data_IF_047363471628
#
_entry.id   IF_047363471628
#
_cell.length_a   1.000
_cell.length_b   1.000
_cell.length_c   1.000
_cell.angle_alpha   90.00
_cell.angle_beta   90.00
_cell.angle_gamma   90.00
#
_symmetry.space_group_name_H-M   'P 1'
#
loop_
_entity.id
_entity.type
_entity.pdbx_description
1 polymer ?
#
# COMPACT_ATOMS: atom_id res chain seq x y z
N UNK A 1 -8.13 29.55 25.37
CA UNK A 1 -9.39 30.82 24.78
C UNK A 1 -8.91 31.76 24.46
N UNK A 2 -8.36 33.07 25.60
CA UNK A 2 -8.27 34.32 25.53
C UNK A 2 -7.19 34.73 24.36
N UNK A 3 -6.06 33.84 24.87
CA UNK A 3 -5.12 34.39 23.90
C UNK A 3 -5.40 33.87 22.74
N UNK A 4 -6.37 32.78 22.27
CA UNK A 4 -6.51 32.74 21.01
C UNK A 4 -7.67 33.95 20.10
N UNK A 5 -8.28 34.46 21.19
CA UNK A 5 -9.14 35.66 20.84
C UNK A 5 -8.77 36.82 20.13
N UNK A 6 -7.75 36.82 21.08
CA UNK A 6 -6.61 37.74 20.81
C UNK A 6 -5.82 37.73 19.49
N UNK A 7 -4.91 36.98 19.18
CA UNK A 7 -4.26 36.65 17.89
C UNK A 7 -5.38 36.53 16.62
N UNK A 8 -6.62 36.21 17.07
CA UNK A 8 -7.82 36.70 15.75
C UNK A 8 -8.16 38.23 15.77
N UNK A 9 -7.76 38.60 16.51
CA UNK A 9 -8.27 39.97 16.48
C UNK A 9 -7.13 40.87 15.98
N UNK A 10 -5.72 40.19 16.08
CA UNK A 10 -4.82 41.08 15.42
C UNK A 10 -4.58 40.78 14.03
N UNK A 11 -5.03 39.20 13.67
CA UNK A 11 -5.11 39.09 11.80
C UNK A 11 -6.01 39.95 11.14
N UNK A 12 -6.99 40.23 12.29
CA UNK A 12 -8.08 41.26 11.56
C UNK A 12 -7.80 42.89 11.30
N UNK A 13 -6.55 42.74 11.90
CA UNK A 13 -6.06 44.22 12.08
C UNK A 13 -5.14 44.40 10.88
N UNK A 14 -4.65 43.31 10.83
CA UNK A 14 -3.13 43.19 9.64
C UNK A 14 -3.38 42.97 8.41
N UNK A 15 -4.08 42.35 8.08
CA UNK A 15 -5.09 41.70 7.16
C UNK A 15 -5.83 42.50 6.11
N UNK A 16 -6.49 43.87 7.45
CA UNK A 16 -7.34 44.78 6.84
C UNK A 16 -6.27 45.84 5.91
N UNK A 17 -6.74 45.72 4.24
CA UNK A 17 -5.43 46.35 4.05
C UNK A 17 -6.11 48.48 3.92
N UNK A 18 -4.81 48.92 4.06
CA UNK A 18 -5.00 50.34 4.06
C UNK A 18 -5.14 51.34 4.78
N UNK A 19 -6.04 50.48 6.48
CA UNK A 19 -6.30 51.83 7.21
C UNK A 19 -5.43 51.94 8.30
N UNK A 20 -5.02 53.43 8.77
CA UNK A 20 -4.18 54.30 9.61
C UNK A 20 -4.38 53.40 11.24
N UNK A 21 -3.79 53.03 11.79
CA UNK A 21 -3.93 52.76 13.08
C UNK A 21 -3.55 53.68 13.59
N UNK A 22 -5.00 54.33 14.60
CA UNK A 22 -5.09 55.14 15.40
C UNK A 22 -3.48 55.32 16.55
N UNK A 23 -2.93 56.56 16.81
CA UNK A 23 -1.97 57.06 17.63
C UNK A 23 -2.24 55.98 19.23
N UNK A 24 -3.13 56.15 19.87
CA UNK A 24 -3.96 55.45 20.99
C UNK A 24 -4.03 54.35 20.86
N UNK A 25 -4.08 53.35 19.91
CA UNK A 25 -3.64 52.04 19.75
C UNK A 25 -2.47 51.60 20.15
N UNK A 26 -1.79 52.18 19.02
CA UNK A 26 -0.19 52.17 18.95
C UNK A 26 0.30 52.39 20.36
N UNK A 27 -0.04 53.73 21.13
CA UNK A 27 0.82 54.14 22.13
C UNK A 27 0.23 52.71 23.62
N UNK A 28 -1.19 52.54 23.54
CA UNK A 28 -1.41 51.21 24.47
C UNK A 28 -0.72 50.18 24.13
N UNK A 29 -0.16 49.38 22.63
CA UNK A 29 0.61 48.60 22.71
C UNK A 29 2.19 48.62 22.91
N UNK A 30 2.49 49.86 22.67
CA UNK A 30 4.18 50.24 22.99
C UNK A 30 4.01 49.82 25.29
N UNK A 31 2.97 50.00 26.15
CA UNK A 31 3.26 50.06 26.86
C UNK A 31 2.95 48.51 27.54
N UNK A 32 3.10 47.28 26.73
CA UNK A 32 3.25 46.15 26.57
C UNK A 32 4.52 45.57 26.66
N UNK A 33 5.21 44.75 28.01
CA UNK A 33 6.77 44.34 27.79
C UNK A 33 7.19 43.50 26.33
N UNK A 34 5.96 43.35 25.66
CA UNK A 34 6.58 42.28 24.54
C UNK A 34 6.84 43.35 23.36
N UNK A 35 6.74 44.47 22.98
CA UNK A 35 6.97 44.86 22.15
C UNK A 35 8.83 45.65 21.94
N UNK A 36 9.69 45.15 23.08
CA UNK A 36 10.95 45.23 22.79
C UNK A 36 11.35 44.09 21.96
N UNK A 37 11.36 43.27 21.81
CA UNK A 37 11.38 42.35 21.12
C UNK A 37 10.55 42.36 19.43
N UNK A 38 9.67 43.63 19.32
CA UNK A 38 9.34 43.65 17.76
C UNK A 38 9.91 45.15 17.60
N UNK A 39 10.90 45.77 18.37
CA UNK A 39 11.64 46.95 17.84
C UNK A 39 12.98 46.68 17.40
N UNK A 40 13.34 45.12 17.72
CA UNK A 40 14.55 44.85 16.98
C UNK A 40 14.32 43.92 15.88
N UNK A 41 12.40 43.39 15.81
CA UNK A 41 12.30 43.28 14.19
C UNK A 41 11.69 44.24 13.27
N UNK A 42 11.13 45.18 13.81
CA UNK A 42 11.00 46.50 13.34
C UNK A 42 11.89 46.85 12.08
N UNK A 43 13.17 46.40 11.91
CA UNK A 43 14.07 47.06 10.96
C UNK A 43 13.60 46.53 9.32
N UNK A 44 12.98 45.05 9.25
CA UNK A 44 12.56 44.58 7.99
C UNK A 44 11.27 43.81 8.18
N UNK A 45 10.05 44.35 7.84
CA UNK A 45 8.99 43.70 7.35
C UNK A 45 9.25 43.02 6.43
N UNK A 46 9.37 42.05 6.16
CA UNK A 46 9.75 41.09 4.97
C UNK A 46 8.51 40.75 4.69
N UNK A 47 7.89 40.81 3.66
CA UNK A 47 6.22 40.27 2.53
C UNK A 47 6.13 39.15 3.20
N UNK A 48 4.76 38.30 3.24
CA UNK A 48 4.59 37.39 3.63
C UNK A 48 5.01 36.15 2.20
N UNK A 49 4.96 36.84 1.08
CA UNK A 49 5.46 35.94 -0.24
C UNK A 49 6.99 36.69 -0.69
N UNK A 50 7.54 37.00 -0.01
CA UNK A 50 9.21 37.62 -0.05
C UNK A 50 9.86 37.03 -0.57
N UNK A 51 9.48 35.32 -0.82
CA UNK A 51 9.93 34.12 -1.66
C UNK A 51 10.24 34.45 -3.16
N UNK A 52 8.69 35.02 -3.45
CA UNK A 52 8.33 35.11 -5.08
C UNK A 52 8.82 36.30 -5.32
N UNK A 53 9.00 37.76 -4.55
CA UNK A 53 9.36 39.27 -4.87
C UNK A 53 10.98 39.31 -5.40
N UNK A 54 11.15 40.03 -6.10
CA UNK A 54 12.69 40.92 -6.23
C UNK A 54 13.26 41.27 -5.04
N UNK A 55 14.50 41.04 -4.95
CA UNK A 55 15.33 41.55 -3.42
C UNK A 55 15.20 42.77 -2.99
N UNK A 56 15.07 43.50 -4.28
CA UNK A 56 14.43 45.28 -3.60
C UNK A 56 13.28 45.70 -3.01
N UNK A 57 12.30 44.84 -3.47
CA UNK A 57 10.60 44.72 -3.50
C UNK A 57 10.79 44.99 -1.78
N UNK A 58 11.13 43.27 -1.63
CA UNK A 58 10.85 42.94 0.09
C UNK A 58 11.22 44.08 0.85
N UNK A 59 11.31 45.24 1.02
CA UNK A 59 11.92 46.28 1.75
C UNK A 59 11.30 47.25 1.83
N UNK A 60 10.44 47.70 2.15
CA UNK A 60 9.44 48.69 1.32
C UNK A 60 7.99 49.33 2.52
N UNK A 61 8.88 49.76 3.58
CA UNK A 61 8.16 50.88 4.68
C UNK A 61 8.46 50.63 5.92
N UNK A 62 9.41 51.43 6.36
CA UNK A 62 9.65 51.80 7.88
C UNK A 62 8.54 53.29 8.39
N UNK A 63 7.75 53.11 9.07
CA UNK A 63 6.88 54.35 9.64
C UNK A 63 7.87 55.21 10.26
N UNK A 64 7.18 56.08 10.04
CA UNK A 64 7.89 57.39 10.65
C UNK A 64 8.16 57.41 12.03
N UNK A 65 8.86 57.37 12.63
CA UNK A 65 8.62 57.56 14.47
C UNK A 65 9.94 58.62 14.71
N UNK A 66 9.94 58.93 16.17
CA UNK A 66 10.66 60.41 16.54
C UNK A 66 12.42 59.88 17.04
N UNK A 67 13.19 60.19 16.45
CA UNK A 67 14.38 60.71 16.04
C UNK A 67 15.10 61.03 17.55
N UNK A 68 15.61 60.03 17.98
CA UNK A 68 16.63 60.03 18.55
C UNK A 68 17.26 58.24 18.98
N UNK A 69 16.55 57.00 18.87
CA UNK A 69 16.83 55.76 18.34
C UNK A 69 17.04 55.61 17.15
N UNK A 70 16.61 56.04 16.02
CA UNK A 70 16.55 56.38 14.50
C UNK A 70 17.89 56.74 13.88
N UNK A 71 18.16 57.72 14.56
CA UNK A 71 19.48 58.34 14.55
C UNK A 71 20.66 57.32 14.62
N UNK A 72 20.91 56.75 15.65
CA UNK A 72 21.47 55.55 16.32
C UNK A 72 21.67 54.34 15.53
N UNK A 73 20.29 54.17 14.81
CA UNK A 73 20.22 52.90 14.04
C UNK A 73 20.47 53.17 12.66
N UNK A 74 20.01 54.48 11.91
CA UNK A 74 20.31 55.05 10.95
C UNK A 74 22.28 55.12 10.79
N UNK A 75 22.82 55.31 12.05
CA UNK A 75 24.90 55.52 11.76
C UNK A 75 24.86 54.22 11.26
N UNK A 76 24.38 53.26 12.01
CA UNK A 76 24.59 51.69 11.95
C UNK A 76 24.28 51.20 10.55
N UNK A 77 23.35 51.85 10.16
CA UNK A 77 22.59 51.53 8.58
C UNK A 77 23.35 51.87 7.42
N UNK A 78 24.78 52.50 7.61
CA UNK A 78 24.75 53.61 6.24
C UNK A 78 25.95 52.65 5.76
N UNK A 79 26.58 51.64 6.12
CA UNK A 79 27.46 50.45 5.60
C UNK A 79 26.77 49.50 6.64
N UNK A 80 25.30 48.65 6.13
CA UNK A 80 25.81 47.36 7.10
C UNK A 80 26.46 46.73 6.61
N UNK A 81 26.82 45.40 7.99
CA UNK A 81 28.15 44.41 7.11
C UNK A 81 28.11 43.62 6.53
N UNK A 82 26.48 43.61 6.17
CA UNK A 82 25.86 42.10 4.84
C UNK A 82 25.34 43.39 4.13
N UNK A 83 25.07 43.20 2.94
CA UNK A 83 24.11 43.23 1.94
C UNK A 83 22.92 42.75 1.81
N UNK A 84 21.91 43.78 1.42
CA UNK A 84 20.27 42.98 1.59
C UNK A 84 20.21 41.79 0.66
N UNK A 85 21.29 41.30 -0.43
CA UNK A 85 20.74 40.59 -1.13
C UNK A 85 21.83 39.29 -0.08
N UNK A 86 22.52 39.78 0.94
CA UNK A 86 23.65 38.53 1.78
C UNK A 86 22.32 37.92 2.43
N UNK A 87 21.44 38.92 3.17
CA UNK A 87 20.76 38.92 4.22
C UNK A 87 19.20 37.92 3.59
N UNK A 88 19.09 38.50 2.52
CA UNK A 88 17.92 37.68 2.04
C UNK A 88 18.31 36.14 1.77
N UNK A 89 19.51 35.99 0.78
CA UNK A 89 19.89 34.85 0.72
C UNK A 89 20.34 33.44 1.95
N UNK A 90 21.22 34.17 3.07
CA UNK A 90 20.78 33.68 4.39
C UNK A 90 20.08 33.45 5.00
N UNK A 91 18.39 33.94 5.19
CA UNK A 91 17.03 33.82 5.80
C UNK A 91 16.63 32.79 4.13
N UNK A 92 16.83 32.62 3.63
CA UNK A 92 16.61 31.27 2.14
C UNK A 92 16.90 29.87 2.71
N UNK A 93 18.28 30.29 2.97
CA UNK A 93 19.30 28.84 3.43
C UNK A 93 18.81 28.95 4.85
N UNK A 94 18.56 29.53 5.81
CA UNK A 94 17.69 29.11 7.23
C UNK A 94 16.26 28.72 7.00
N UNK A 95 15.88 29.25 6.09
CA UNK A 95 14.07 28.56 6.12
C UNK A 95 14.31 27.14 5.46
N UNK A 96 15.39 26.87 4.43
CA UNK A 96 15.34 25.44 3.56
C UNK A 96 16.11 24.72 4.86
N UNK A 97 16.73 25.06 5.38
CA UNK A 97 17.20 24.42 6.93
C UNK A 97 16.52 23.89 7.96
N UNK A 98 15.96 25.02 8.15
CA UNK A 98 14.77 24.86 8.88
C UNK A 98 13.24 23.65 8.63
N UNK A 99 13.19 23.49 7.57
CA UNK A 99 12.35 22.71 6.76
C UNK A 99 12.99 21.72 6.50
N UNK A 100 13.99 21.30 6.03
CA UNK A 100 14.55 20.04 6.29
C UNK A 100 14.46 19.69 7.75
N UNK A 101 15.05 20.10 8.22
CA UNK A 101 15.03 19.45 10.36
C UNK A 101 13.51 19.68 10.21
N UNK A 102 12.78 20.08 10.16
CA UNK A 102 11.36 19.77 10.59
C UNK A 102 10.73 18.53 9.76
N UNK A 103 11.02 18.29 8.71
CA UNK A 103 10.41 17.36 7.49
C UNK A 103 11.08 15.83 8.35
N UNK A 104 12.54 16.27 8.27
CA UNK A 104 13.07 15.04 9.30
C UNK A 104 12.73 14.74 10.80
N UNK A 105 12.34 15.87 11.79
CA UNK A 105 11.47 15.69 12.69
C UNK A 105 9.95 14.66 12.81
N UNK A 106 9.67 15.15 11.40
CA UNK A 106 7.84 14.75 11.13
C UNK A 106 8.28 13.37 11.02
N UNK A 107 9.12 13.13 10.05
CA UNK A 107 9.45 11.38 9.33
C UNK A 107 9.55 10.71 10.79
N UNK A 108 10.41 11.41 11.86
CA UNK A 108 10.94 10.62 13.21
C UNK A 108 9.59 10.46 14.41
N UNK A 109 8.96 10.96 14.16
CA UNK A 109 7.47 11.45 14.70
C UNK A 109 6.81 10.49 14.34
N UNK A 110 6.27 10.38 12.97
CA UNK A 110 5.37 9.05 12.11
C UNK A 110 5.63 7.74 12.59
N UNK A 111 7.18 7.69 12.33
CA UNK A 111 7.71 6.04 12.85
C UNK A 111 7.20 5.90 14.92
N UNK A 112 7.52 6.94 15.61
CA UNK A 112 7.07 6.84 16.72
C UNK A 112 5.79 6.63 16.79
N UNK A 113 4.98 7.06 15.96
CA UNK A 113 3.24 7.28 15.88
C UNK A 113 2.86 5.99 15.27
N UNK A 114 3.46 5.17 14.49
CA UNK A 114 3.71 4.01 13.61
C UNK A 114 3.39 2.50 14.83
N UNK A 115 4.16 2.88 16.14
CA UNK A 115 4.68 1.67 16.99
C UNK A 115 3.06 2.23 18.33
N UNK A 116 2.74 3.37 18.46
CA UNK A 116 1.51 3.60 19.26
C UNK A 116 0.63 3.35 18.47
N UNK A 117 0.02 3.26 17.03
CA UNK A 117 -1.10 2.57 16.55
C UNK A 117 -1.23 1.51 16.68
N UNK A 118 0.02 0.64 16.43
CA UNK A 118 0.12 -1.19 16.76
C UNK A 118 0.27 -0.87 17.79
N UNK A 119 0.62 -0.83 18.70
CA UNK A 119 -0.20 -1.16 20.12
C UNK A 119 -1.63 -0.81 20.83
N UNK A 120 -1.99 0.33 19.42
CA UNK A 120 -3.50 0.75 20.01
C UNK A 120 -4.57 -0.45 19.39
N UNK A 121 -3.91 -1.15 18.36
CA UNK A 121 -4.73 -2.38 17.91
C UNK A 121 -4.48 -3.45 18.91
N UNK A 122 -3.76 -3.92 19.76
CA UNK A 122 -3.21 -4.59 20.41
C UNK A 122 -5.11 -5.26 21.71
N UNK A 123 -4.78 -3.96 22.02
CA UNK A 123 -6.46 -3.20 23.21
C UNK A 123 -7.73 -3.89 22.46
N UNK A 124 -7.71 -3.62 21.01
CA UNK A 124 -8.83 -3.84 20.75
C UNK A 124 -9.31 -5.11 20.07
N UNK A 125 -10.15 -5.89 20.83
CA UNK A 125 -10.96 -7.12 20.30
C UNK A 125 -11.81 -6.98 19.23
N UNK A 126 -12.99 -5.70 19.14
CA UNK A 126 -14.41 -5.62 18.50
C UNK A 126 -13.80 -4.84 16.75
N UNK A 127 -12.09 -5.15 15.98
CA UNK A 127 -12.61 -4.89 15.23
C UNK A 127 -11.22 -5.42 14.16
N UNK A 128 -12.03 -5.87 12.96
CA UNK A 128 -11.18 -7.16 12.00
C UNK A 128 -9.82 -6.65 11.90
N UNK A 129 -8.84 -6.89 12.42
CA UNK A 129 -7.58 -6.18 11.66
C UNK A 129 -7.47 -6.55 10.61
N UNK A 130 -8.09 -7.29 9.54
CA UNK A 130 -7.67 -7.46 8.41
C UNK A 130 -8.09 -5.82 7.34
N UNK A 131 -8.73 -5.70 8.04
CA UNK A 131 -9.75 -4.56 7.32
C UNK A 131 -8.80 -3.22 8.05
N UNK A 132 -7.96 -3.28 9.03
CA UNK A 132 -7.38 -1.78 9.32
C UNK A 132 -6.24 -1.20 8.55
N UNK A 133 -5.90 -0.32 8.60
CA UNK A 133 -4.66 0.08 8.42
C UNK A 133 -3.45 -0.38 8.58
N UNK A 134 -2.92 -0.38 7.79
CA UNK A 134 -1.11 -0.69 7.79
C UNK A 134 -0.68 0.62 8.85
N UNK A 135 1.13 -0.17 9.58
CA UNK A 135 1.74 0.66 10.29
C UNK A 135 1.83 2.29 9.71
N UNK A 136 2.22 2.44 8.06
CA UNK A 136 2.16 4.10 7.94
C UNK A 136 1.23 4.50 7.66
N UNK A 137 -0.12 3.73 7.09
CA UNK A 137 -1.08 4.94 7.12
C UNK A 137 -1.66 4.96 8.72
N UNK A 138 -1.69 3.80 9.67
CA UNK A 138 -2.19 4.32 10.84
C UNK A 138 -1.47 5.19 12.01
N UNK A 139 -0.30 5.56 11.38
CA UNK A 139 0.12 6.15 11.92
C UNK A 139 -0.42 7.76 11.65
N UNK A 140 -0.50 8.55 10.28
CA UNK A 140 -1.18 9.22 9.98
C UNK A 140 -2.59 9.57 10.27
N UNK A 141 -3.33 8.81 11.00
CA UNK A 141 -4.04 8.69 12.02
C UNK A 141 -4.13 9.80 13.12
N UNK A 142 -2.79 9.96 13.63
CA UNK A 142 -2.34 11.30 14.48
C UNK A 142 -1.61 12.38 14.00
N UNK A 143 -2.58 12.89 12.46
CA UNK A 143 -1.24 13.97 11.75
C UNK A 143 -1.26 15.16 12.90
N UNK A 144 -2.58 15.03 13.51
CA UNK A 144 -2.64 16.80 14.64
C UNK A 144 -1.39 16.02 15.94
N UNK A 145 -1.30 15.05 15.97
CA UNK A 145 -0.15 15.27 17.40
C UNK A 145 1.09 15.09 16.56
N UNK A 146 1.21 14.54 15.23
CA UNK A 146 2.51 14.48 14.47
C UNK A 146 3.22 16.21 14.76
N UNK A 147 2.04 16.89 14.21
CA UNK A 147 2.77 18.12 14.00
C UNK A 147 2.67 19.26 14.71
N UNK A 148 2.40 18.73 15.68
CA UNK A 148 2.48 19.48 17.21
C UNK A 148 3.70 19.95 18.36
N UNK A 149 3.85 21.31 17.74
CA UNK A 149 5.23 22.02 18.64
C UNK A 149 5.97 21.60 17.56
N UNK A 150 5.75 21.69 16.37
CA UNK A 150 6.80 21.64 14.95
C UNK A 150 7.47 20.08 15.19
N UNK A 151 6.70 19.20 15.71
CA UNK A 151 7.34 18.16 16.04
C UNK A 151 8.48 17.72 16.94
N UNK A 152 9.03 18.97 17.75
CA UNK A 152 10.30 18.77 18.76
C UNK A 152 9.86 18.31 19.79
N UNK A 153 7.91 17.98 20.61
CA UNK A 153 7.95 17.74 21.83
C UNK A 153 7.68 16.29 22.16
N UNK A 154 7.74 15.42 22.43
CA UNK A 154 7.62 14.10 23.09
C UNK A 154 6.89 13.81 22.88
N UNK A 155 5.91 12.55 21.93
CA UNK A 155 4.86 11.77 22.64
C UNK A 155 5.10 11.06 24.02
N UNK A 156 4.08 11.16 24.75
CA UNK A 156 3.04 10.20 25.57
C UNK A 156 2.01 9.57 25.42
N UNK A 157 2.17 8.30 26.27
CA UNK A 157 0.81 7.78 26.57
C UNK A 157 -0.18 8.46 26.63
N UNK A 158 -0.42 9.38 27.56
CA UNK A 158 -1.29 10.28 27.63
C UNK A 158 -1.96 11.19 26.82
N UNK A 159 -1.11 11.57 25.94
CA UNK A 159 -1.60 12.68 24.81
C UNK A 159 -2.13 11.12 23.47
N UNK A 160 -1.43 10.26 23.68
CA UNK A 160 -1.78 9.31 22.66
C UNK A 160 -3.57 8.76 23.02
N UNK A 161 -3.72 8.30 24.35
CA UNK A 161 -4.48 8.24 24.93
C UNK A 161 -5.90 9.20 24.36
N UNK A 162 -5.74 10.24 24.98
CA UNK A 162 -6.29 11.18 24.64
C UNK A 162 -6.99 11.52 23.11
N UNK A 163 -6.40 10.80 22.23
CA UNK A 163 -7.18 10.69 21.06
C UNK A 163 -7.10 9.14 20.42
N UNK A 164 -7.02 8.35 21.12
CA UNK A 164 -7.63 6.95 20.92
C UNK A 164 -9.28 6.62 20.33
N UNK A 165 -10.20 7.54 20.50
CA UNK A 165 -11.71 6.76 20.40
C UNK A 165 -11.72 8.09 18.89
N UNK A 166 -10.99 8.93 18.86
CA UNK A 166 -10.68 9.82 17.31
C UNK A 166 -10.15 8.74 16.11
N UNK A 167 -8.47 8.26 16.80
CA UNK A 167 -8.19 7.49 15.45
C UNK A 167 -8.89 5.76 15.84
N UNK A 168 -9.72 5.41 16.29
CA UNK A 168 -10.18 4.22 16.07
C UNK A 168 -11.24 4.48 14.97
N UNK A 169 -11.87 5.52 15.50
CA UNK A 169 -13.04 6.18 14.68
C UNK A 169 -12.81 6.88 13.08
N UNK A 170 -11.71 7.29 12.62
CA UNK A 170 -10.84 7.57 11.64
C UNK A 170 -10.47 6.24 11.50
N UNK A 171 -10.27 5.12 12.11
CA UNK A 171 -9.18 3.80 11.17
C UNK A 171 -10.66 3.14 10.50
N UNK A 172 -11.76 3.05 11.03
CA UNK A 172 -13.37 2.59 10.68
C UNK A 172 -13.73 3.12 9.21
N UNK A 173 -13.50 4.37 8.98
CA UNK A 173 -13.58 5.61 8.20
C UNK A 173 -12.77 5.49 7.05
N UNK A 174 -11.53 4.69 7.25
CA UNK A 174 -10.58 4.36 6.45
C UNK A 174 -10.77 2.96 5.73
N UNK A 175 -11.06 1.76 6.19
CA UNK A 175 -11.95 0.98 5.71
C UNK A 175 -12.96 1.53 5.01
N UNK A 176 -13.71 2.26 5.31
CA UNK A 176 -15.08 2.60 4.20
C UNK A 176 -13.81 3.33 2.64
N UNK A 177 -13.05 3.98 3.13
CA UNK A 177 -12.21 4.94 1.87
C UNK A 177 -11.83 3.49 0.88
N UNK A 178 -11.14 2.75 1.77
CA UNK A 178 -10.58 1.78 1.28
C UNK A 178 -11.37 0.73 0.07
N UNK A 179 -12.71 0.22 0.59
CA UNK A 179 -13.78 -0.09 -0.07
C UNK A 179 -14.28 0.75 -0.93
N UNK A 180 -14.79 2.07 -0.91
CA UNK A 180 -15.47 2.70 -2.09
C UNK A 180 -13.78 2.95 -3.47
N UNK A 181 -12.48 3.24 -3.20
CA UNK A 181 -11.65 2.95 -4.09
C UNK A 181 -11.56 1.93 -4.31
N UNK A 182 -11.33 0.94 -3.90
CA UNK A 182 -11.58 -0.99 -4.70
C UNK A 182 -12.76 -0.81 -5.32
N UNK A 183 -14.08 -0.56 -5.08
CA UNK A 183 -15.53 -0.81 -5.84
C UNK A 183 -15.17 -0.03 -7.02
N UNK A 184 -14.62 1.56 -7.34
CA UNK A 184 -14.31 2.41 -8.03
C UNK A 184 -14.11 1.90 -8.80
N UNK A 185 -12.69 0.80 -8.89
CA UNK A 185 -11.67 -0.12 -9.96
C UNK A 185 -12.57 -0.51 -10.99
N UNK A 186 -13.86 -1.11 -10.48
CA UNK A 186 -14.47 -2.27 -10.76
C UNK A 186 -15.73 -1.72 -11.94
N UNK A 187 -15.78 -2.35 -13.11
CA UNK A 187 -16.73 -1.84 -13.84
C UNK A 187 -17.97 -2.08 -13.37
N UNK A 188 -18.93 -0.67 -14.12
CA UNK A 188 -20.02 -0.80 -13.37
C UNK A 188 -20.71 -2.20 -13.50
N UNK A 189 -22.17 -2.32 -12.33
CA UNK A 189 -22.68 -2.89 -12.14
C UNK A 189 -23.88 -3.46 -13.67
N UNK A 190 -24.02 -4.52 -14.19
CA UNK A 190 -25.15 -4.75 -15.13
C UNK A 190 -26.17 -3.62 -14.65
N UNK A 191 -27.02 -2.85 -15.73
CA UNK A 191 -28.00 -1.70 -15.35
C UNK A 191 -29.45 -2.70 -15.02
N UNK A 192 -29.55 -3.97 -15.23
CA UNK A 192 -30.64 -4.50 -15.16
C UNK A 192 -30.83 -4.56 -13.43
N UNK A 193 -30.27 -4.35 -12.83
CA UNK A 193 -30.25 -4.90 -11.08
C UNK A 193 -30.55 -3.62 -9.90
N UNK A 194 -30.48 -1.99 -10.59
CA UNK A 194 -29.78 -1.02 -9.69
C UNK A 194 -30.91 0.20 -9.49
N UNK A 195 -32.48 0.09 -9.39
CA UNK A 195 -33.14 0.74 -9.33
C UNK A 195 -33.20 1.56 -7.99
N UNK A 196 -32.76 0.45 -6.86
CA UNK A 196 -32.98 1.08 -5.61
C UNK A 196 -31.80 0.98 -4.42
N UNK A 197 -30.54 0.67 -4.91
CA UNK A 197 -29.64 0.54 -3.92
C UNK A 197 -28.88 1.55 -3.36
N UNK A 198 -28.81 1.85 -2.05
CA UNK A 198 -28.02 3.14 -1.35
C UNK A 198 -26.73 2.86 -1.14
N UNK A 199 -26.01 3.61 -1.09
CA UNK A 199 -24.55 3.66 -1.77
C UNK A 199 -23.75 2.56 -0.78
N UNK A 200 -24.16 2.34 0.80
CA UNK A 200 -22.85 1.33 1.11
C UNK A 200 -23.25 0.10 0.96
N UNK A 201 -24.59 -0.78 0.57
CA UNK A 201 -25.15 -2.16 -0.18
C UNK A 201 -24.33 -2.17 -1.37
N UNK A 202 -24.84 -1.13 -2.13
CA UNK A 202 -23.87 -0.92 -3.10
C UNK A 202 -22.50 -1.68 -3.06
N UNK A 203 -21.79 -0.44 -2.23
CA UNK A 203 -20.51 -1.18 -2.41
C UNK A 203 -20.01 -2.62 -1.51
N UNK A 204 -20.67 -3.06 -0.99
CA UNK A 204 -20.70 -4.46 -0.25
C UNK A 204 -20.79 -5.35 -1.33
N UNK A 205 -22.30 -5.19 -2.38
CA UNK A 205 -22.19 -5.71 -3.39
C UNK A 205 -21.46 -5.86 -4.51
N UNK A 206 -20.95 -4.67 -4.87
CA UNK A 206 -19.80 -4.59 -5.66
C UNK A 206 -18.50 -5.61 -5.44
N UNK A 207 -18.06 -5.01 -4.50
CA UNK A 207 -16.98 -6.07 -3.35
C UNK A 207 -17.40 -7.65 -3.34
N UNK A 208 -18.42 -7.82 -3.68
CA UNK A 208 -18.94 -9.46 -2.84
C UNK A 208 -19.02 -9.63 -4.52
N UNK A 209 -19.13 -9.16 -5.50
CA UNK A 209 -18.56 -9.97 -7.00
C UNK A 209 -17.59 -10.80 -7.10
N UNK A 210 -17.67 -11.98 -7.85
CA UNK A 210 -16.58 -13.10 -8.47
C UNK A 210 -15.53 -12.54 -8.95
N UNK A 211 -15.41 -11.43 -9.37
CA UNK A 211 -14.50 -10.80 -10.15
C UNK A 211 -14.01 -9.89 -9.97
N UNK A 212 -14.32 -9.80 -8.46
CA UNK A 212 -13.72 -8.52 -7.24
C UNK A 212 -12.85 -8.87 -7.10
N UNK A 213 -11.60 -9.10 -7.62
CA UNK A 213 -9.98 -9.46 -7.70
C UNK A 213 -9.09 -8.01 -7.84
N UNK A 214 -8.15 -8.33 -6.85
CA UNK A 214 -7.20 -7.02 -7.13
C UNK A 214 -6.00 -7.24 -6.77
N UNK A 215 -4.97 -6.57 -7.88
CA UNK A 215 -3.57 -7.02 -7.89
C UNK A 215 -2.99 -5.66 -6.80
N UNK A 216 -2.06 -5.76 -6.48
CA UNK A 216 -1.06 -4.44 -5.69
C UNK A 216 -0.17 -4.26 -6.44
N UNK A 217 -0.87 -2.78 -6.42
CA UNK A 217 -0.10 -1.69 -7.54
C UNK A 217 1.28 -1.48 -6.78
N UNK A 218 2.05 -1.89 -5.94
CA UNK A 218 3.14 -1.57 -5.32
C UNK A 218 4.05 -1.75 -6.39
N UNK A 219 5.37 -1.13 -6.51
CA UNK A 219 6.73 -1.62 -7.42
C UNK A 219 7.50 -2.72 -6.59
N UNK A 220 7.83 -3.88 -7.81
CA UNK A 220 8.43 -5.25 -7.13
C UNK A 220 7.51 -6.12 -5.54
N UNK A 221 6.25 -5.29 -5.57
CA UNK A 221 5.36 -6.03 -4.91
C UNK A 221 5.35 -7.10 -6.28
N UNK A 222 5.36 -9.02 -6.16
CA UNK A 222 5.36 -9.62 -7.15
C UNK A 222 3.53 -10.20 -6.94
N UNK A 223 3.36 -9.02 -6.98
CA UNK A 223 1.13 -9.47 -6.81
C UNK A 223 0.87 -9.41 -8.31
N UNK A 224 1.54 -10.63 -9.16
CA UNK A 224 0.71 -11.38 -9.90
C UNK A 224 -0.21 -12.36 -9.79
N UNK A 225 -0.89 -12.17 -8.28
CA UNK A 225 -1.67 -12.68 -7.54
C UNK A 225 -3.12 -11.51 -7.57
N UNK A 226 -4.11 -11.91 -7.76
CA UNK A 226 -5.38 -11.47 -7.54
C UNK A 226 -5.80 -11.47 -5.78
N UNK A 227 -5.91 -10.45 -4.95
CA UNK A 227 -6.51 -10.73 -3.83
C UNK A 227 -8.19 -10.17 -3.44
N UNK A 228 -8.93 -10.66 -3.06
CA UNK A 228 -10.78 -10.15 -2.83
C UNK A 228 -10.07 -9.09 -1.79
N UNK A 229 -11.44 -8.54 -1.34
CA UNK A 229 -11.58 -8.13 -0.06
C UNK A 229 -11.82 -8.81 1.39
N UNK A 230 -10.98 -8.96 2.37
CA UNK A 230 -10.36 -7.67 2.85
C UNK A 230 -8.81 -8.26 2.27
N UNK A 231 -8.31 -9.42 2.06
CA UNK A 231 -7.00 -10.04 1.44
C UNK A 231 -6.15 -8.70 0.78
N UNK A 232 -6.90 -8.05 0.21
CA UNK A 232 -6.01 -6.84 -0.29
C UNK A 232 -5.57 -6.08 0.51
N UNK A 233 -6.32 -5.98 1.61
CA UNK A 233 -5.57 -4.88 2.26
C UNK A 233 -4.78 -5.50 3.48
N UNK A 234 -5.14 -6.32 3.61
CA UNK A 234 -3.97 -7.64 4.80
C UNK A 234 -2.67 -7.61 4.04
N UNK A 235 -2.39 -8.04 2.59
CA UNK A 235 -1.62 -8.33 1.73
C UNK A 235 -0.87 -6.42 2.16
N UNK A 236 -1.43 -5.73 1.87
CA UNK A 236 -0.52 -4.03 2.16
C UNK A 236 -0.51 -4.06 3.64
N UNK A 237 -1.06 -4.47 4.75
CA UNK A 237 -0.57 -4.43 5.96
C UNK A 237 0.57 -5.35 6.19
N UNK A 238 0.85 -6.45 5.65
CA UNK A 238 1.45 -7.42 5.81
C UNK A 238 2.95 -7.18 5.56
N UNK A 239 2.97 -6.49 3.51
CA UNK A 239 3.98 -6.60 2.84
C UNK A 239 4.63 -5.31 2.56
N UNK A 240 3.37 -4.45 3.45
CA UNK A 240 3.87 -2.42 2.32
C UNK A 240 4.00 -1.68 3.99
N UNK A 241 4.30 -2.54 5.36
CA UNK A 241 3.98 -2.11 6.36
C UNK A 241 4.23 -0.38 6.44
N UNK A 242 5.42 -0.05 6.15
CA UNK A 242 6.13 1.29 5.49
C UNK A 242 5.54 2.39 4.41
N UNK A 243 4.83 1.70 3.42
CA UNK A 243 4.15 2.33 2.68
C UNK A 243 2.74 3.29 2.24
N UNK A 244 2.23 3.79 1.69
CA UNK A 244 1.01 4.46 1.53
C UNK A 244 0.00 3.77 0.82
N UNK A 245 -0.93 2.96 1.05
CA UNK A 245 -1.99 2.67 0.53
C UNK A 245 -2.32 3.44 -0.83
N UNK A 246 -1.84 4.89 -0.95
CA UNK A 246 -2.80 6.02 -1.45
C UNK A 246 -1.56 6.31 -1.85
N UNK A 247 -1.70 6.87 -3.35
CA UNK A 247 -1.12 8.52 -4.38
C UNK A 247 -1.54 8.87 -4.12
N UNK A 248 -0.87 10.35 -3.70
CA UNK A 248 -1.58 11.82 -4.03
C UNK A 248 -1.46 11.87 -5.24
N UNK A 249 -2.87 12.92 -5.95
CA UNK A 249 -3.35 13.28 -7.41
C UNK A 249 -2.00 15.08 -6.77
N UNK A 250 -1.32 14.98 -8.10
CA UNK A 250 -0.92 16.22 -8.21
C UNK A 250 -1.86 17.48 -8.61
N UNK A 251 -2.03 18.45 -8.13
CA UNK A 251 -2.91 19.49 -8.03
C UNK A 251 -3.92 19.67 -7.32
N UNK A 252 -4.67 18.62 -6.86
CA UNK A 252 -5.89 18.24 -5.76
C UNK A 252 -5.61 18.24 -3.97
N UNK A 253 -6.16 19.31 -3.57
CA UNK A 253 -5.54 19.27 -1.89
C UNK A 253 -6.80 17.68 -1.65
N UNK A 254 -7.36 17.08 -2.08
CA UNK A 254 -8.22 15.89 -1.53
C UNK A 254 -8.02 14.84 -2.39
N UNK A 255 -7.99 15.01 -3.88
CA UNK A 255 -8.49 13.38 -4.58
C UNK A 255 -6.61 12.72 -4.66
N UNK A 256 -6.88 11.20 -3.64
CA UNK A 256 -6.10 10.23 -3.96
C UNK A 256 -6.42 9.33 -4.68
N UNK A 257 -5.84 8.12 -5.13
CA UNK A 257 -5.95 7.03 -5.65
C UNK A 257 -5.61 5.94 -4.74
N UNK A 258 -6.31 4.68 -5.13
CA UNK A 258 -5.86 3.48 -4.46
C UNK A 258 -4.31 2.65 -5.26
N UNK A 259 -3.29 2.59 -4.32
CA UNK A 259 -1.86 1.32 -5.30
C UNK A 259 -2.70 0.14 -5.56
N UNK A 260 -3.98 -0.46 -6.11
CA UNK A 260 -4.80 -1.07 -6.23
C UNK A 260 -5.06 -1.29 -8.07
N UNK A 261 -4.84 -2.29 -8.76
CA UNK A 261 -5.39 -2.67 -9.77
C UNK A 261 -6.29 -3.28 -10.38
N UNK A 262 -7.22 -3.32 -11.22
CA UNK A 262 -8.33 -5.03 -11.13
C UNK A 262 -7.50 -6.59 -11.93
N UNK A 263 -7.37 -6.97 -11.29
CA UNK A 263 -6.30 -8.15 -11.74
C UNK A 263 -7.40 -9.19 -12.55
N UNK A 264 -7.43 -8.53 -14.00
CA UNK A 264 -8.08 -8.42 -15.03
C UNK A 264 -8.33 -10.23 -15.72
N UNK A 265 -6.96 -10.65 -15.71
CA UNK A 265 -6.90 -11.92 -16.05
C UNK A 265 -7.82 -13.28 -15.09
N UNK A 266 -7.94 -12.70 -13.82
CA UNK A 266 -8.45 -13.44 -12.75
C UNK A 266 -9.94 -13.08 -12.61
N UNK A 267 -9.91 -11.83 -13.00
CA UNK A 267 -11.37 -11.83 -12.94
C UNK A 267 -12.19 -12.44 -14.40
N UNK A 268 -11.58 -12.74 -15.49
CA UNK A 268 -11.52 -13.58 -16.43
C UNK A 268 -11.95 -15.34 -16.32
N UNK A 269 -10.54 -15.35 -15.42
CA UNK A 269 -10.93 -16.95 -15.20
C UNK A 269 -11.61 -16.93 -14.00
N UNK A 270 -12.14 -16.67 -13.49
CA UNK A 270 -13.40 -16.64 -12.34
C UNK A 270 -14.48 -16.77 -13.08
N UNK A 271 -14.89 -16.12 -14.01
CA UNK A 271 -15.74 -16.50 -14.88
C UNK A 271 -16.21 -17.80 -15.46
N UNK A 272 -14.51 -18.55 -15.99
CA UNK A 272 -14.65 -19.30 -16.58
C UNK A 272 -15.08 -20.97 -15.25
N UNK A 273 -14.38 -20.61 -14.51
CA UNK A 273 -14.44 -21.38 -13.05
C UNK A 273 -15.63 -21.28 -13.17
N UNK A 274 -16.47 -20.19 -12.76
CA UNK A 274 -18.12 -20.29 -12.60
C UNK A 274 -18.75 -21.17 -13.95
N UNK A 275 -18.60 -20.97 -14.92
CA UNK A 275 -19.04 -22.00 -15.66
C UNK A 275 -18.68 -23.42 -15.85
N UNK A 276 -17.49 -23.20 -15.08
CA UNK A 276 -17.01 -25.05 -15.13
C UNK A 276 -18.26 -25.72 -14.29
N UNK A 277 -17.94 -25.13 -12.94
CA UNK A 277 -19.08 -25.42 -11.63
C UNK A 277 -20.34 -25.52 -11.83
N UNK A 278 -20.58 -24.74 -13.19
CA UNK A 278 -22.10 -24.99 -13.69
C UNK A 278 -22.64 -23.57 -12.60
N UNK A 279 -22.56 -22.52 -12.33
CA UNK A 279 -22.45 -21.62 -11.13
C UNK A 279 -22.75 -20.36 -12.41
N UNK A 280 -24.09 -19.99 -12.04
CA UNK A 280 -24.48 -18.41 -12.31
C UNK A 280 -23.15 -17.65 -11.93
N UNK A 281 -23.70 -16.31 -13.13
CA UNK A 281 -21.69 -15.04 -13.14
C UNK A 281 -22.05 -14.27 -11.75
N UNK A 282 -23.14 -14.56 -11.56
CA UNK A 282 -23.59 -13.09 -10.22
C UNK A 282 -23.80 -14.14 -8.62
N UNK A 283 -23.30 -15.58 -8.82
CA UNK A 283 -23.50 -16.00 -7.46
C UNK A 283 -22.47 -15.32 -6.45
N UNK A 284 -22.96 -14.44 -5.21
CA UNK A 284 -22.14 -14.11 -4.45
C UNK A 284 -20.62 -14.67 -3.92
N UNK A 285 -19.79 -13.87 -3.44
CA UNK A 285 -18.52 -14.46 -2.97
C UNK A 285 -18.70 -15.07 -2.07
N UNK A 286 -19.02 -14.65 -0.73
CA UNK A 286 -19.29 -15.02 0.74
C UNK A 286 -19.66 -16.50 -0.20
N UNK A 287 -20.66 -16.58 -0.96
CA UNK A 287 -21.32 -18.02 -1.16
C UNK A 287 -20.46 -19.23 -1.22
N UNK A 288 -19.29 -18.31 -2.52
CA UNK A 288 -18.20 -19.44 -3.00
C UNK A 288 -17.12 -19.65 -1.89
N UNK A 289 -16.96 -18.66 -1.23
CA UNK A 289 -15.87 -19.13 0.22
C UNK A 289 -16.50 -20.15 1.08
N UNK A 290 -18.21 -20.05 1.08
CA UNK A 290 -18.53 -20.85 2.15
C UNK A 290 -18.41 -22.40 1.14
N UNK A 291 -18.17 -22.21 -0.23
CA UNK A 291 -18.06 -23.13 -0.97
C UNK A 291 -17.04 -24.12 -0.71
N UNK A 292 -16.12 -23.74 -1.35
CA UNK A 292 -14.69 -23.41 -1.19
C UNK A 292 -14.22 -24.13 0.28
N UNK A 293 -14.64 -23.91 1.33
CA UNK A 293 -14.22 -23.96 2.86
C UNK A 293 -14.83 -25.15 3.50
N UNK A 294 -16.55 -25.62 3.13
CA UNK A 294 -17.32 -26.67 3.22
C UNK A 294 -16.41 -27.93 2.06
N UNK A 295 -15.45 -28.02 1.32
CA UNK A 295 -14.84 -29.01 0.06
C UNK A 295 -15.55 -29.20 -0.79
N UNK A 296 -16.52 -28.14 -0.62
CA UNK A 296 -17.89 -28.53 -2.14
C UNK A 296 -17.46 -27.69 -3.20
N UNK A 297 -16.38 -27.04 -3.53
CA UNK A 297 -16.56 -25.85 -4.64
C UNK A 297 -14.44 -26.35 -4.75
N UNK A 298 -14.08 -26.93 -5.55
CA UNK A 298 -12.71 -26.72 -5.45
C UNK A 298 -11.80 -27.39 -6.78
N UNK A 299 -10.47 -27.59 -6.58
CA UNK A 299 -10.00 -27.80 -8.23
C UNK A 299 -9.29 -29.57 -7.68
N UNK A 300 -10.01 -30.40 -8.18
CA UNK A 300 -9.35 -31.82 -8.85
C UNK A 300 -7.97 -32.25 -9.15
N UNK A 301 -7.11 -31.47 -9.44
CA UNK A 301 -5.90 -31.52 -9.83
C UNK A 301 -5.24 -32.70 -9.10
N UNK A 302 -5.32 -32.33 -7.54
CA UNK A 302 -4.59 -33.07 -6.69
C UNK A 302 -3.50 -32.37 -5.89
N UNK A 303 -3.22 -31.19 -6.38
CA UNK A 303 -2.17 -29.77 -5.63
C UNK A 303 -1.85 -30.29 -4.47
N UNK A 304 -0.79 -30.45 -3.72
CA UNK A 304 -0.52 -30.64 -1.67
C UNK A 304 -0.83 -29.38 -1.27
N UNK A 305 -0.45 -28.14 -2.19
CA UNK A 305 0.05 -26.65 -1.78
C UNK A 305 -1.79 -26.04 -1.92
N UNK A 306 -2.86 -26.82 -2.31
CA UNK A 306 -4.37 -26.37 -2.13
C UNK A 306 -5.04 -27.05 -0.86
N UNK A 307 -5.59 -25.78 0.07
CA UNK A 307 -5.72 -26.07 1.48
C UNK A 307 -6.89 -26.61 1.55
N UNK A 308 -7.23 -27.44 2.25
CA UNK A 308 -8.51 -28.32 2.34
C UNK A 308 -9.10 -27.52 2.55
N UNK A 309 -9.31 -27.25 3.98
CA UNK A 309 -10.54 -26.81 5.13
C UNK A 309 -10.47 -24.74 5.15
N UNK A 310 -9.19 -24.47 4.63
CA UNK A 310 -9.06 -22.56 4.30
C UNK A 310 -9.20 -22.30 2.99
N UNK A 311 -9.50 -23.12 2.08
CA UNK A 311 -9.60 -22.63 0.30
C UNK A 311 -10.60 -21.41 0.66
N UNK A 312 -10.54 -20.16 0.46
CA UNK A 312 -11.47 -19.06 -0.46
C UNK A 312 -11.36 -19.29 -1.66
N UNK A 313 -12.19 -17.92 -2.16
CA UNK A 313 -12.61 -17.84 -3.62
C UNK A 313 -11.33 -17.64 -4.49
N UNK A 314 -10.89 -16.43 -4.00
CA UNK A 314 -9.46 -15.83 -4.26
C UNK A 314 -8.41 -17.24 -4.66
N UNK A 315 -8.42 -17.62 -3.51
CA UNK A 315 -7.35 -18.83 -3.56
C UNK A 315 -7.62 -19.82 -4.62
N UNK A 316 -8.69 -20.23 -4.63
CA UNK A 316 -8.91 -21.03 -5.61
C UNK A 316 -8.50 -20.71 -7.28
N UNK A 317 -9.39 -19.36 -7.77
CA UNK A 317 -9.39 -18.69 -8.38
C UNK A 317 -7.21 -18.50 -9.42
N UNK A 318 -6.56 -18.05 -7.78
CA UNK A 318 -5.18 -17.82 -8.13
C UNK A 318 -4.42 -19.35 -8.52
N UNK A 319 -4.69 -20.76 -7.49
CA UNK A 319 -4.44 -21.86 -7.81
C UNK A 319 -4.41 -22.33 -9.33
N UNK A 320 -6.05 -22.06 -9.75
CA UNK A 320 -6.25 -22.73 -11.26
C UNK A 320 -5.21 -21.26 -12.10
N UNK A 321 -5.45 -20.12 -12.21
CA UNK A 321 -4.27 -18.82 -12.63
C UNK A 321 -2.98 -19.49 -12.63
N UNK A 322 -2.04 -19.71 -11.43
CA UNK A 322 -0.62 -20.18 -11.63
C UNK A 322 -0.32 -21.55 -12.79
N UNK A 323 -1.28 -22.18 -12.33
CA UNK A 323 -1.10 -23.80 -12.86
C UNK A 323 -1.29 -23.27 -14.64
N UNK A 324 -2.28 -22.24 -15.12
CA UNK A 324 -2.14 -22.03 -16.75
C UNK A 324 -1.22 -21.30 -17.07
N UNK A 325 -0.66 -20.36 -16.11
CA UNK A 325 0.74 -19.59 -16.46
C UNK A 325 1.85 -20.20 -16.44
N UNK A 326 1.65 -21.48 -16.16
CA UNK A 326 3.27 -21.92 -16.11
C UNK A 326 3.04 -22.91 -17.54
N UNK A 327 1.62 -23.29 -18.19
CA UNK A 327 1.29 -24.02 -18.65
C UNK A 327 1.40 -22.63 -20.27
N UNK A 328 1.51 -21.66 -20.05
CA UNK A 328 1.41 -20.27 -21.22
C UNK A 328 3.22 -20.11 -21.54
N UNK A 329 3.57 -20.18 -20.27
CA UNK A 329 5.07 -19.77 -20.56
C UNK A 329 6.01 -21.36 -20.75
N UNK A 330 5.41 -22.60 -21.44
CA UNK A 330 6.26 -23.43 -21.43
C UNK A 330 6.46 -23.43 -23.00
N UNK A 331 7.56 -24.13 -23.28
CA UNK A 331 8.06 -24.34 -24.60
C UNK A 331 7.96 -25.62 -25.17
N UNK A 332 7.18 -25.90 -26.00
CA UNK A 332 7.13 -27.48 -26.37
C UNK A 332 8.36 -27.94 -27.18
N UNK A 333 8.57 -29.23 -25.48
CA UNK A 333 10.14 -29.86 -25.96
C UNK A 333 9.71 -31.05 -26.84
N UNK A 334 10.37 -31.60 -27.57
CA UNK A 334 9.96 -33.13 -28.66
C UNK A 334 10.58 -34.18 -27.48
N UNK A 335 9.76 -34.86 -27.15
CA UNK A 335 10.25 -36.40 -26.40
C UNK A 335 10.18 -36.11 -25.08
N UNK A 336 9.11 -35.01 -24.77
CA UNK A 336 9.44 -34.84 -22.96
C UNK A 336 7.71 -34.87 -23.01
N UNK A 337 6.89 -35.82 -21.98
CA UNK A 337 5.96 -35.60 -21.93
C UNK A 337 5.14 -34.78 -21.40
N UNK A 338 4.21 -33.81 -21.31
CA UNK A 338 3.78 -32.41 -20.72
C UNK A 338 1.90 -32.54 -20.96
N UNK A 339 1.60 -32.76 -19.47
CA UNK A 339 -0.06 -32.88 -18.99
C UNK A 339 -0.46 -31.38 -19.05
N UNK A 340 -1.22 -30.72 -19.43
CA UNK A 340 -2.20 -29.65 -19.01
C UNK A 340 -2.69 -29.71 -18.38
N UNK A 341 -2.89 -30.15 -16.44
CA UNK A 341 -3.85 -30.69 -16.05
C UNK A 341 -5.53 -29.65 -16.11
N UNK A 342 -5.07 -28.26 -16.26
CA UNK A 342 -6.49 -27.42 -16.04
C UNK A 342 -6.76 -26.96 -17.99
N UNK A 343 -6.30 -28.02 -18.71
CA UNK A 343 -6.48 -27.65 -20.20
C UNK A 343 -8.46 -27.24 -20.29
N UNK A 344 -9.20 -28.47 -19.67
CA UNK A 344 -10.57 -28.68 -19.63
C UNK A 344 -11.09 -28.00 -18.07
N UNK A 345 -11.28 -26.92 -17.89
CA UNK A 345 -11.84 -26.49 -16.11
C UNK A 345 -13.31 -27.32 -16.10
N UNK A 346 -13.88 -27.96 -16.87
CA UNK A 346 -14.59 -29.11 -16.79
C UNK A 346 -14.12 -30.33 -16.22
N UNK A 347 -13.00 -30.67 -16.22
CA UNK A 347 -12.62 -31.58 -15.64
C UNK A 347 -11.78 -31.77 -14.66
N UNK A 348 -11.66 -30.33 -13.99
CA UNK A 348 -10.82 -30.14 -12.46
C UNK A 348 -11.46 -29.05 -11.85
N UNK A 349 -12.11 -28.69 -11.94
CA UNK A 349 -12.82 -27.93 -11.34
C UNK A 349 -14.33 -28.64 -10.99
N UNK A 350 -14.41 -28.88 -9.54
CA UNK A 350 -15.79 -29.55 -8.97
C UNK A 350 -17.08 -29.01 -8.10
N UNK A 351 -18.10 -29.10 -8.75
CA UNK A 351 -19.13 -28.39 -7.56
C UNK A 351 -20.08 -30.56 -7.30
N UNK A 352 -19.50 -30.27 -5.92
CA UNK A 352 -20.07 -31.17 -5.12
C UNK A 352 -21.37 -31.13 -4.57
N UNK A 353 -22.52 -31.95 -4.36
CA UNK A 353 -24.12 -32.04 -4.12
C UNK A 353 -23.62 -31.48 -2.51
N UNK A 354 -24.52 -30.39 -2.26
CA UNK A 354 -24.91 -30.05 -0.44
C UNK A 354 -24.74 -31.89 0.02
N UNK A 355 -25.20 -33.06 -0.35
CA UNK A 355 -25.20 -34.21 0.46
C UNK A 355 -24.15 -35.04 0.28
N UNK A 356 -23.24 -34.28 -0.67
CA UNK A 356 -21.41 -34.97 -0.71
C UNK A 356 -20.59 -35.00 1.10
N UNK A 357 -20.13 -36.25 0.86
CA UNK A 357 -18.72 -36.43 1.76
C UNK A 357 -17.69 -35.49 1.16
N UNK A 358 -17.69 -34.53 1.76
CA UNK A 358 -16.16 -33.92 0.59
C UNK A 358 -15.52 -34.33 2.00
N UNK A 359 -15.09 -34.88 2.95
CA UNK A 359 -14.10 -35.42 3.59
C UNK A 359 -12.82 -36.43 2.54
N UNK A 360 -13.26 -37.10 1.05
CA UNK A 360 -12.32 -37.66 -0.05
C UNK A 360 -13.04 -36.67 -1.48
N UNK A 361 -13.15 -35.69 -1.05
CA UNK A 361 -13.66 -34.82 -2.29
C UNK A 361 -12.44 -34.31 -3.38
N UNK A 362 -11.40 -33.95 -2.66
CA UNK A 362 -9.73 -33.58 -3.74
C UNK A 362 -9.07 -34.32 -3.06
N UNK A 363 -8.61 -35.68 -3.45
CA UNK A 363 -7.23 -36.56 -2.36
C UNK A 363 -6.27 -35.77 -3.49
N UNK A 364 -5.48 -35.10 -2.30
CA UNK A 364 -4.08 -34.33 -2.34
C UNK A 364 -2.95 -35.85 -3.03
N UNK A 365 -2.13 -35.70 -4.15
CA UNK A 365 -1.16 -36.40 -4.21
C UNK A 365 -0.30 -36.52 -2.88
N UNK A 366 -0.41 -37.48 -2.16
CA UNK A 366 0.46 -37.70 -1.10
C UNK A 366 1.70 -38.84 -1.72
N UNK A 367 2.75 -38.81 -1.44
CA UNK A 367 4.48 -39.54 -0.93
C UNK A 367 4.11 -40.70 -0.21
N UNK A 368 4.15 -41.68 -0.90
CA UNK A 368 4.75 -43.15 -0.10
C UNK A 368 5.81 -42.87 1.04
N UNK A 369 6.03 -43.64 2.20
CA UNK A 369 6.83 -43.72 3.05
C UNK A 369 8.62 -43.35 2.46
N UNK A 370 8.74 -44.67 1.42
CA UNK A 370 9.55 -44.65 0.66
C UNK A 370 10.24 -43.90 -0.01
N UNK A 371 9.23 -43.05 -0.83
CA UNK A 371 9.42 -42.03 -1.58
C UNK A 371 9.95 -40.44 -0.63
N UNK A 372 9.31 -40.52 0.41
CA UNK A 372 9.30 -39.14 1.39
C UNK A 372 10.74 -39.44 1.85
N UNK A 373 11.42 -40.71 2.16
CA UNK A 373 12.69 -40.63 2.65
C UNK A 373 13.80 -40.71 1.43
N UNK A 374 13.53 -41.02 0.53
CA UNK A 374 14.54 -40.73 -0.48
C UNK A 374 14.59 -39.35 -1.13
N UNK A 375 13.33 -38.25 -0.95
CA UNK A 375 13.32 -37.07 -1.32
C UNK A 375 14.00 -36.30 0.24
N UNK A 376 13.88 -36.88 1.35
CA UNK A 376 14.66 -36.01 2.66
C UNK A 376 15.70 -36.16 2.39
N UNK A 377 16.05 -37.76 2.33
CA UNK A 377 17.83 -38.29 2.13
C UNK A 377 18.20 -37.12 0.73
N UNK A 378 17.81 -36.92 -0.58
CA UNK A 378 18.08 -35.75 -1.62
C UNK A 378 17.94 -34.66 -1.31
N UNK A 379 17.31 -34.04 -0.28
CA UNK A 379 17.24 -32.64 0.67
C UNK A 379 18.43 -32.99 1.05
N UNK A 380 18.86 -33.59 2.40
CA UNK A 380 20.00 -33.65 2.76
C UNK A 380 21.26 -33.42 2.44
N UNK A 381 21.05 -33.69 1.08
CA UNK A 381 22.57 -33.71 0.25
C UNK A 381 22.77 -31.90 -0.72
N UNK A 382 21.66 -31.20 -0.14
CA UNK A 382 21.55 -29.90 -1.14
C UNK A 382 23.03 -29.31 -0.46
N UNK A 383 23.16 -28.80 -2.09
CA UNK A 383 24.25 -27.22 -1.84
C UNK A 383 24.02 -26.34 -1.51
N UNK A 384 24.50 -25.40 -0.48
CA UNK A 384 24.35 -24.18 -0.51
C UNK A 384 24.11 -23.33 -1.66
N UNK A 385 22.85 -22.45 -1.62
CA UNK A 385 22.27 -21.23 -2.67
C UNK A 385 22.00 -22.36 -4.11
N UNK A 386 21.95 -23.47 -3.36
CA UNK A 386 20.83 -24.37 -4.61
C UNK A 386 19.20 -24.62 -4.69
N UNK A 387 18.47 -24.82 -5.38
CA UNK A 387 17.31 -25.43 -5.95
C UNK A 387 17.05 -25.95 -6.41
N UNK A 388 16.10 -26.88 -5.65
CA UNK A 388 15.47 -28.40 -6.82
C UNK A 388 14.57 -28.14 -7.77
N UNK A 389 15.33 -28.56 -9.03
CA UNK A 389 14.21 -28.32 -10.10
C UNK A 389 14.19 -29.37 -10.82
N UNK A 390 12.61 -29.92 -11.55
CA UNK A 390 12.67 -30.63 -12.64
C UNK A 390 13.21 -31.01 -13.72
N UNK A 391 14.22 -31.87 -14.07
CA UNK A 391 15.19 -31.73 -15.05
C UNK A 391 14.45 -32.02 -16.65
N UNK A 392 13.04 -32.42 -16.56
CA UNK A 392 12.39 -32.50 -17.38
C UNK A 392 11.58 -31.10 -18.08
N UNK A 393 11.01 -30.24 -16.87
CA UNK A 393 11.20 -28.66 -17.02
C UNK A 393 12.03 -28.20 -17.52
N UNK A 394 13.37 -28.03 -16.96
CA UNK A 394 14.77 -26.90 -17.47
C UNK A 394 14.28 -27.07 -18.79
N UNK A 395 14.43 -27.66 -20.06
CA UNK A 395 14.75 -27.09 -21.46
C UNK A 395 13.17 -27.04 -21.66
N UNK A 396 12.55 -27.10 -21.21
CA UNK A 396 11.06 -26.43 -21.62
C UNK A 396 10.73 -25.19 -21.38
N UNK A 397 11.37 -24.59 -20.20
CA UNK A 397 11.53 -22.90 -19.98
C UNK A 397 12.41 -22.17 -19.83
N UNK A 398 11.97 -21.00 -20.60
CA UNK A 398 13.23 -19.69 -20.21
C UNK A 398 13.55 -19.48 -18.82
N UNK A 399 14.38 -20.03 -18.48
CA UNK A 399 15.18 -19.37 -17.09
C UNK A 399 14.70 -17.93 -16.52
N UNK A 400 15.38 -17.33 -17.69
CA UNK A 400 15.20 -15.99 -17.50
C UNK A 400 13.78 -15.21 -17.75
N UNK A 401 13.40 -15.56 -18.04
CA UNK A 401 11.57 -15.49 -18.48
C UNK A 401 10.34 -15.62 -17.32
N UNK A 402 11.16 -17.02 -17.09
CA UNK A 402 10.75 -17.57 -15.67
C UNK A 402 10.71 -16.94 -14.68
N UNK A 403 11.74 -16.96 -14.18
CA UNK A 403 12.78 -16.09 -12.98
C UNK A 403 11.71 -14.60 -13.04
N UNK A 404 11.95 -14.61 -13.84
CA UNK A 404 11.59 -12.46 -13.90
C UNK A 404 9.79 -12.53 -14.01
N UNK A 405 8.89 -13.63 -13.92
CA UNK A 405 7.33 -13.93 -13.72
C UNK A 405 7.32 -14.51 -12.48
N UNK A 406 8.20 -14.98 -11.94
CA UNK A 406 7.71 -16.00 -10.39
C UNK A 406 7.67 -17.20 -11.02
N UNK A 407 7.37 -17.46 -12.12
CA UNK A 407 7.01 -19.20 -12.81
C UNK A 407 7.93 -20.11 -12.79
N UNK A 408 9.00 -20.12 -11.71
CA UNK A 408 10.28 -20.55 -11.94
C UNK A 408 10.35 -22.00 -12.14
N UNK A 409 10.82 -22.96 -12.63
CA UNK A 409 10.54 -24.86 -12.97
C UNK A 409 11.02 -24.99 -11.47
N UNK A 410 10.85 -24.44 -10.10
CA UNK A 410 11.73 -24.73 -8.77
C UNK A 410 10.12 -25.75 -7.89
N UNK A 411 11.06 -26.95 -7.87
CA UNK A 411 10.20 -27.98 -6.97
C UNK A 411 10.57 -27.49 -5.68
N UNK A 412 9.29 -27.14 -4.89
CA UNK A 412 9.43 -27.04 -3.41
C UNK A 412 9.53 -28.79 -3.21
N UNK A 413 10.51 -28.59 -1.92
CA UNK A 413 11.50 -29.52 -1.31
C UNK A 413 10.60 -30.66 -0.51
N UNK A 414 9.38 -30.63 -0.72
CA UNK A 414 8.38 -31.55 -0.23
C UNK A 414 7.95 -32.56 -1.11
N UNK A 415 8.21 -33.92 -0.71
CA UNK A 415 7.66 -34.78 -1.30
C UNK A 415 6.32 -35.28 -1.97
N UNK A 416 5.22 -34.93 -1.47
CA UNK A 416 4.09 -34.36 -1.89
C UNK A 416 3.72 -33.71 -3.59
N UNK A 417 4.94 -32.69 -2.88
CA UNK A 417 5.13 -31.48 -3.97
C UNK A 417 5.51 -31.92 -5.54
N UNK A 418 6.45 -33.06 -5.35
CA UNK A 418 7.78 -33.44 -6.04
C UNK A 418 6.83 -34.75 -7.02
N UNK A 419 5.99 -35.31 -5.78
CA UNK A 419 4.97 -36.40 -6.65
C UNK A 419 3.81 -36.28 -7.45
N UNK A 420 3.26 -35.05 -7.39
CA UNK A 420 2.17 -34.10 -7.78
C UNK A 420 3.10 -33.85 -9.16
N UNK A 421 4.35 -32.79 -9.07
CA UNK A 421 4.22 -31.88 -10.14
C UNK A 421 5.27 -33.27 -11.19
N UNK A 422 5.55 -34.45 -11.00
CA UNK A 422 5.96 -35.66 -11.65
C UNK A 422 4.49 -36.37 -12.37
N UNK A 423 3.50 -36.53 -11.55
CA UNK A 423 2.42 -37.31 -11.86
C UNK A 423 1.27 -36.09 -12.90
N UNK A 424 1.25 -34.70 -12.29
CA UNK A 424 0.43 -34.37 -13.06
C UNK A 424 0.58 -33.27 -13.96
N UNK A 425 2.14 -33.56 -14.08
CA UNK A 425 2.75 -32.65 -15.54
C UNK A 425 3.73 -33.39 -16.12
N UNK A 426 3.91 -34.58 -15.64
CA UNK A 426 4.47 -35.47 -16.47
C UNK A 426 4.10 -37.00 -16.68
N UNK A 427 3.36 -36.98 -15.66
CA UNK A 427 2.28 -38.53 -16.20
C UNK A 427 3.15 -39.62 -16.00
N UNK A 428 4.14 -39.48 -15.16
CA UNK A 428 4.86 -40.50 -14.84
C UNK A 428 5.17 -40.56 -12.79
N UNK A 429 5.66 -41.93 -12.35
CA UNK A 429 5.88 -41.57 -11.16
C UNK A 429 7.86 -40.81 -10.37
N UNK A 430 7.89 -40.78 -9.52
CA UNK A 430 8.78 -40.15 -9.05
C UNK A 430 9.70 -41.14 -9.39
N UNK A 431 11.41 -40.30 -9.69
CA UNK A 431 12.17 -41.19 -9.46
C UNK A 431 13.95 -39.66 -9.59
N UNK A 432 14.55 -40.45 -8.89
CA UNK A 432 15.45 -39.23 -8.54
C UNK A 432 16.40 -38.46 -9.38
N UNK A 433 16.50 -39.63 -10.81
CA UNK A 433 17.10 -39.17 -11.87
C UNK A 433 16.60 -38.03 -12.77
N UNK A 434 14.91 -37.68 -12.19
CA UNK A 434 14.40 -36.53 -12.90
C UNK A 434 14.64 -34.99 -12.12
N UNK A 435 15.11 -35.48 -11.08
CA UNK A 435 15.34 -33.86 -10.00
C UNK A 435 16.85 -33.45 -9.87
N UNK A 436 16.56 -32.45 -9.85
CA UNK A 436 18.69 -31.68 -9.35
C UNK A 436 18.74 -30.74 -8.61
N UNK A 437 20.17 -30.60 -8.38
CA UNK A 437 20.11 -28.95 -7.45
C UNK A 437 20.65 -28.15 -8.53
N UNK A 438 20.09 -26.86 -8.95
CA UNK A 438 20.77 -26.00 -10.05
C UNK A 438 21.13 -24.42 -8.79
N UNK A 439 22.44 -23.92 -9.04
CA UNK A 439 22.59 -22.96 -8.64
C UNK A 439 20.99 -21.67 -8.61
N UNK A 440 20.75 -21.22 -7.70
CA UNK A 440 19.87 -19.89 -7.56
C UNK A 440 20.73 -18.72 -7.82
N UNK A 441 20.61 -18.17 -9.26
CA UNK A 441 21.06 -17.06 -9.47
C UNK A 441 19.94 -15.80 -8.81
N UNK A 442 20.13 -15.15 -7.87
CA UNK A 442 19.05 -14.42 -7.55
C UNK A 442 19.07 -13.61 -8.56
N UNK A 443 17.40 -13.29 -9.14
CA UNK A 443 17.19 -12.37 -9.80
C UNK A 443 18.12 -10.72 -9.38
N UNK A 444 18.86 -9.86 -10.55
CA UNK A 444 19.56 -8.81 -10.00
C UNK A 444 17.90 -8.19 -9.19
N UNK A 445 17.98 -6.99 -8.35
CA UNK A 445 16.70 -6.14 -7.79
C UNK A 445 16.43 -5.23 -8.99
N UNK A 446 15.21 -5.49 -8.77
CA UNK A 446 14.43 -5.01 -10.08
C UNK A 446 15.21 -3.38 -10.02
N UNK A 447 16.25 -2.71 -11.35
CA UNK A 447 16.66 -2.01 -11.41
C UNK A 447 15.49 -1.10 -11.07
N UNK A 448 15.49 0.07 -10.15
CA UNK A 448 14.63 1.42 -9.86
C UNK A 448 14.48 1.63 -11.07
N UNK A 449 13.55 1.45 -12.36
CA UNK A 449 13.26 2.21 -13.31
C UNK A 449 12.77 3.15 -12.80
N UNK A 450 13.60 4.32 -12.52
CA UNK A 450 12.64 5.82 -12.16
C UNK A 450 11.81 5.66 -13.40
N UNK A 451 10.63 5.25 -12.81
CA UNK A 451 9.24 6.18 -14.06
C UNK A 451 9.16 6.91 -14.19
N UNK A 452 10.04 7.99 -15.28
CA UNK A 452 9.40 8.91 -15.53
C UNK A 452 7.71 9.59 -15.71
N UNK A 453 7.08 9.76 -14.46
CA UNK A 453 5.85 9.67 -14.46
C UNK A 453 5.65 10.90 -15.21
N UNK A 454 6.43 11.81 -15.72
CA UNK A 454 6.16 12.67 -17.22
C UNK A 454 5.34 12.29 -18.15
N UNK A 455 5.75 10.75 -18.84
CA UNK A 455 4.71 10.51 -19.75
C UNK A 455 3.25 9.60 -19.45
N UNK A 456 3.27 9.90 -17.98
CA UNK A 456 1.50 9.38 -18.18
C UNK A 456 0.40 10.32 -18.15
N UNK A 457 0.91 11.26 -18.00
CA UNK A 457 -0.34 12.77 -17.93
C UNK A 457 -0.51 13.05 -19.40
N UNK A 458 -0.43 11.98 -20.49
CA UNK A 458 -0.25 13.15 -22.24
C UNK A 458 -1.60 11.96 -22.48
N UNK A 459 -2.06 11.05 -22.62
CA UNK A 459 -3.12 10.04 -23.08
C UNK A 459 -4.15 10.06 -21.56
#
# INVERSE_FOLDING_TARGET
MQHATELYAWERIIGAGGHVIPNVTLERATEDRYYLDLGFSGGWYMDPDWDQNPVDDVFTCIPTLPTRAIKQGAALSTNPPKSKAQIAKEHRSRAEREHIAYQMRLDDRYDELGQWYEELLEDVDDLNEDELPNEHDGARLFATLATRNDARAGINQDSVGALEGFVLARARAYTFDVRSALAALLPPPSPVHHRDMRGTRLLCDTLARPTALFACGFHGCQGYHGFEWPEINWHWRDAHRDESVWVPIFGGTLDRYIRATVWREGAELANRILGAAGLPLDTRMDRLDKLCRKGRLGCACGDPDLPERSLNWGQLVRHVHDHLKVDEYRRPCNGIPWIEDHRDLQSCIKLLPKSANTKAAFPHATADAGTTARVDSFRASRPEGTRLVCLLCVPMFNHKRAIALGLEPFLLPIADEIVYHMQAKHGIPFDEKNISFHPYVEPPPPEKVQLDLRKFCQD
#
